data_IF_212806322997
#
_entry.id   IF_212806322997
#
_cell.length_a   1.000
_cell.length_b   1.000
_cell.length_c   1.000
_cell.angle_alpha   90.00
_cell.angle_beta   90.00
_cell.angle_gamma   90.00
#
_symmetry.space_group_name_H-M   'P 1'
#
loop_
_entity.id
_entity.type
_entity.pdbx_description
1 polymer ?
#
# COMPACT_ATOMS: atom_id res chain seq x y z
N UNK A 1 16.94 5.45 23.79
CA UNK A 1 18.17 6.18 22.92
C UNK A 1 17.72 5.80 21.51
N UNK A 2 16.53 6.24 21.05
CA UNK A 2 16.25 6.56 19.62
C UNK A 2 17.21 6.85 18.50
N UNK A 3 18.09 6.67 18.07
CA UNK A 3 18.45 6.66 16.83
C UNK A 3 18.61 8.37 15.88
N UNK A 4 18.77 9.60 16.09
CA UNK A 4 18.13 10.86 15.56
C UNK A 4 18.14 10.14 14.14
N UNK A 5 16.36 10.18 13.23
CA UNK A 5 16.55 9.38 11.99
C UNK A 5 16.84 10.79 11.42
N UNK A 6 17.64 10.87 10.59
CA UNK A 6 18.46 11.71 9.95
C UNK A 6 17.62 11.95 8.46
N UNK A 7 17.36 13.18 7.93
CA UNK A 7 16.40 14.00 6.79
C UNK A 7 17.58 14.68 5.95
N UNK A 8 17.34 13.83 4.76
CA UNK A 8 17.98 14.37 3.85
C UNK A 8 17.59 15.53 2.41
N UNK A 9 18.35 16.62 2.37
CA UNK A 9 18.15 17.42 1.11
C UNK A 9 18.57 16.85 -0.25
N UNK A 10 17.55 17.45 -1.02
CA UNK A 10 18.01 16.64 -2.39
C UNK A 10 19.14 17.09 -2.95
N UNK A 11 20.14 18.21 -2.42
CA UNK A 11 21.22 18.09 -2.81
C UNK A 11 22.74 17.30 -1.84
N UNK A 12 21.90 16.74 -0.80
CA UNK A 12 23.06 15.77 -0.10
C UNK A 12 22.45 14.75 -0.70
N UNK A 13 21.00 14.28 -0.89
CA UNK A 13 20.91 12.85 -1.58
C UNK A 13 21.80 12.16 -2.91
N UNK A 14 21.78 13.45 -4.13
CA UNK A 14 22.79 13.60 -5.26
C UNK A 14 24.01 13.48 -4.48
N UNK A 15 24.73 13.99 -3.84
CA UNK A 15 25.73 13.45 -3.53
C UNK A 15 26.00 11.75 -3.16
N UNK A 16 25.22 11.46 -2.16
CA UNK A 16 25.33 10.23 -1.93
C UNK A 16 25.18 9.53 -3.15
N UNK A 17 24.22 9.74 -4.20
CA UNK A 17 23.87 8.41 -4.85
C UNK A 17 24.78 8.95 -6.33
N UNK A 18 25.71 9.99 -6.44
CA UNK A 18 26.70 10.07 -6.83
C UNK A 18 27.84 9.60 -6.92
N UNK A 19 28.42 8.95 -5.50
CA UNK A 19 29.14 8.36 -5.20
C UNK A 19 29.25 6.94 -5.12
N UNK A 20 27.69 6.35 -5.13
CA UNK A 20 27.47 5.32 -5.08
C UNK A 20 27.71 4.46 -6.86
N UNK A 21 27.19 5.46 -7.46
CA UNK A 21 27.44 5.56 -9.23
C UNK A 21 29.10 5.31 -9.46
N UNK A 22 29.71 6.31 -8.53
CA UNK A 22 31.29 6.42 -9.14
C UNK A 22 31.72 5.11 -8.73
N UNK A 23 31.41 4.15 -7.99
CA UNK A 23 31.61 3.05 -7.45
C UNK A 23 31.09 1.87 -8.22
N UNK A 24 29.70 2.27 -8.96
CA UNK A 24 29.36 1.03 -9.61
C UNK A 24 30.22 0.96 -10.88
N UNK A 25 30.22 2.23 -11.29
CA UNK A 25 31.28 2.59 -12.73
C UNK A 25 32.77 2.28 -12.37
N UNK A 26 33.62 2.29 -11.18
CA UNK A 26 34.59 1.34 -11.11
C UNK A 26 34.58 -0.19 -10.78
N UNK A 27 33.28 -0.54 -10.27
CA UNK A 27 33.76 -2.04 -10.61
C UNK A 27 33.32 -2.63 -11.89
N UNK A 28 32.17 -1.87 -12.66
CA UNK A 28 31.94 -2.29 -14.16
C UNK A 28 32.58 -2.14 -14.91
N UNK A 29 32.91 -0.76 -15.21
CA UNK A 29 34.24 -0.26 -16.33
C UNK A 29 35.27 0.12 -16.40
N UNK A 30 35.64 0.00 -14.71
CA UNK A 30 37.39 0.26 -14.45
C UNK A 30 36.96 2.10 -14.28
N UNK A 31 38.05 2.86 -13.44
CA UNK A 31 39.16 3.95 -13.41
C UNK A 31 38.35 4.98 -14.09
N UNK A 32 38.43 5.20 -15.35
CA UNK A 32 38.24 6.07 -16.53
C UNK A 32 36.61 6.26 -16.35
N UNK A 33 36.01 4.92 -16.16
CA UNK A 33 34.43 5.09 -16.57
C UNK A 33 33.82 5.70 -15.37
N UNK A 34 34.27 5.78 -14.05
CA UNK A 34 34.52 6.53 -12.55
C UNK A 34 34.99 8.17 -12.88
N UNK A 35 36.12 8.01 -12.90
CA UNK A 35 36.62 9.98 -13.12
C UNK A 35 35.32 10.46 -14.18
N UNK A 36 34.65 10.05 -15.36
CA UNK A 36 34.02 10.55 -16.58
C UNK A 36 32.63 10.87 -15.99
N UNK A 37 32.15 10.10 -14.77
CA UNK A 37 30.77 10.07 -14.33
C UNK A 37 29.94 11.52 -15.01
N UNK A 38 30.76 12.47 -15.03
CA UNK A 38 29.84 13.63 -14.79
C UNK A 38 29.74 14.37 -15.98
N UNK A 39 30.89 13.96 -16.72
CA UNK A 39 31.04 14.62 -18.48
C UNK A 39 29.72 13.44 -19.23
N UNK A 40 30.02 12.09 -19.05
CA UNK A 40 29.42 10.99 -19.53
C UNK A 40 27.67 10.29 -18.81
N UNK A 41 27.02 11.02 -17.67
CA UNK A 41 26.25 10.35 -17.02
C UNK A 41 25.21 9.96 -17.93
N UNK A 42 24.42 8.68 -17.76
CA UNK A 42 23.65 8.17 -18.79
C UNK A 42 22.26 7.40 -17.67
N UNK A 43 21.29 7.98 -18.32
CA UNK A 43 19.76 7.42 -17.73
C UNK A 43 18.59 6.89 -18.27
N UNK A 44 18.08 6.47 -18.62
CA UNK A 44 16.96 5.71 -18.89
C UNK A 44 15.79 6.06 -18.33
N UNK A 45 14.82 6.84 -18.86
CA UNK A 45 13.59 6.58 -18.17
C UNK A 45 12.79 6.27 -18.79
N UNK A 46 11.65 5.52 -17.97
CA UNK A 46 10.46 4.67 -18.70
C UNK A 46 9.15 5.01 -18.23
N UNK A 47 8.46 5.61 -19.40
CA UNK A 47 7.23 5.99 -19.06
C UNK A 47 5.91 5.52 -18.41
N UNK A 48 4.76 6.21 -17.80
CA UNK A 48 3.98 4.80 -17.73
C UNK A 48 2.92 5.07 -18.76
N UNK A 49 1.56 4.20 -18.25
CA UNK A 49 0.41 4.27 -19.22
C UNK A 49 0.53 2.23 -19.19
N UNK A 50 0.30 1.49 -17.92
CA UNK A 50 0.31 0.19 -18.33
C UNK A 50 0.62 -0.86 -18.63
N UNK A 51 -0.06 -1.81 -19.43
CA UNK A 51 0.46 -2.90 -20.30
C UNK A 51 0.89 -2.28 -21.35
N UNK A 52 0.29 -1.07 -22.23
CA UNK A 52 0.71 -1.17 -23.40
C UNK A 52 2.38 -0.26 -23.24
N UNK A 53 2.59 0.37 -22.29
CA UNK A 53 4.07 1.12 -22.14
C UNK A 53 4.74 -0.03 -21.81
N UNK A 54 4.74 -0.50 -20.89
CA UNK A 54 4.90 -1.98 -20.50
C UNK A 54 5.88 -2.68 -21.59
N UNK A 55 4.56 -2.89 -22.77
CA UNK A 55 5.34 -3.34 -23.86
C UNK A 55 6.04 -3.11 -25.14
N UNK A 56 5.94 -1.54 -25.14
CA UNK A 56 6.53 -0.72 -25.62
C UNK A 56 8.41 -0.48 -25.17
N UNK A 57 8.46 -0.54 -23.49
CA UNK A 57 9.51 -0.35 -23.43
C UNK A 57 10.41 -1.64 -22.95
N UNK A 58 9.38 -2.89 -23.08
CA UNK A 58 10.38 -4.05 -23.01
C UNK A 58 11.04 -4.47 -24.47
N UNK A 59 10.36 -3.90 -25.75
CA UNK A 59 11.16 -3.73 -26.77
C UNK A 59 12.23 -3.04 -26.82
N UNK A 60 12.55 -1.55 -26.33
CA UNK A 60 13.27 -0.61 -26.21
C UNK A 60 14.56 -1.24 -25.61
N UNK A 61 14.03 -1.24 -24.36
CA UNK A 61 15.24 -2.46 -23.53
C UNK A 61 16.17 -3.89 -24.21
N UNK A 62 14.66 -4.40 -24.73
CA UNK A 62 15.19 -5.49 -25.48
C UNK A 62 16.37 -4.85 -26.82
N UNK A 63 16.56 -4.18 -27.43
CA UNK A 63 16.94 -3.77 -28.53
C UNK A 63 18.51 -3.19 -27.74
N UNK A 64 17.82 -1.99 -26.45
CA UNK A 64 19.29 -1.57 -25.96
C UNK A 64 20.58 -2.41 -25.48
N UNK A 65 19.56 -3.55 -24.98
CA UNK A 65 20.67 -5.03 -24.23
C UNK A 65 21.25 -5.20 -25.75
N UNK A 66 20.52 -5.87 -26.75
CA UNK A 66 21.17 -6.52 -28.06
C UNK A 66 22.16 -5.44 -28.53
N UNK A 67 22.51 -4.10 -27.99
CA UNK A 67 23.69 -3.49 -28.60
C UNK A 67 24.47 -3.01 -27.45
N UNK A 68 24.36 -3.58 -26.12
CA UNK A 68 24.84 -3.67 -25.05
C UNK A 68 25.32 -1.57 -24.38
N UNK A 69 24.16 -0.93 -24.33
CA UNK A 69 23.37 0.27 -24.37
C UNK A 69 23.23 0.08 -22.80
N UNK A 70 22.40 -0.74 -22.23
CA UNK A 70 21.26 -1.18 -21.17
C UNK A 70 22.63 -1.15 -20.05
N UNK A 71 23.30 -1.83 -19.86
CA UNK A 71 24.52 -1.98 -19.47
C UNK A 71 25.46 -0.85 -18.90
N UNK A 72 25.56 0.02 -19.65
CA UNK A 72 26.08 1.79 -19.66
C UNK A 72 25.38 2.52 -19.05
N UNK A 73 23.79 2.05 -18.59
CA UNK A 73 23.25 2.96 -18.06
C UNK A 73 23.65 3.12 -16.68
N UNK A 74 23.73 4.35 -15.75
CA UNK A 74 23.65 4.45 -13.88
C UNK A 74 22.21 4.62 -13.55
N UNK A 75 21.93 4.95 -14.52
CA UNK A 75 20.16 4.88 -13.77
C UNK A 75 18.69 4.20 -15.04
N UNK A 76 17.79 3.61 -13.64
CA UNK A 76 17.17 2.97 -15.03
C UNK A 76 15.80 4.16 -13.95
N UNK A 77 15.38 5.03 -14.41
CA UNK A 77 13.65 5.54 -14.05
C UNK A 77 12.82 5.06 -14.27
N UNK A 78 11.61 5.12 -13.62
CA UNK A 78 10.57 4.25 -13.85
C UNK A 78 9.64 4.75 -13.15
N UNK A 79 7.99 4.56 -14.25
CA UNK A 79 6.65 4.56 -13.39
C UNK A 79 5.85 3.83 -14.21
N UNK A 80 4.85 3.51 -13.29
CA UNK A 80 3.78 2.62 -13.70
C UNK A 80 3.97 1.52 -14.30
N UNK A 81 3.67 1.03 -15.63
CA UNK A 81 3.79 0.05 -16.98
C UNK A 81 5.34 0.17 -17.07
N UNK A 82 6.03 1.31 -17.28
CA UNK A 82 7.77 1.17 -17.23
C UNK A 82 8.13 0.52 -15.92
N UNK A 83 8.15 0.77 -14.69
CA UNK A 83 8.11 0.19 -13.59
C UNK A 83 8.17 -1.80 -13.89
N UNK A 84 6.88 -2.12 -14.59
CA UNK A 84 6.68 -3.62 -14.64
C UNK A 84 7.71 -4.18 -15.70
N UNK A 85 8.43 -3.40 -16.77
CA UNK A 85 9.07 -3.54 -17.51
C UNK A 85 10.88 -3.22 -16.46
N UNK A 86 11.03 -2.09 -15.92
CA UNK A 86 12.40 -2.15 -15.06
C UNK A 86 12.55 -3.20 -14.29
N UNK A 87 11.27 -3.47 -13.09
CA UNK A 87 10.69 -4.80 -12.79
C UNK A 87 11.43 -6.32 -12.75
N UNK A 88 11.25 -6.16 -13.98
CA UNK A 88 11.66 -7.86 -14.84
C UNK A 88 13.33 -7.94 -15.04
N UNK A 89 13.75 -6.29 -15.50
CA UNK A 89 15.38 -6.05 -15.65
C UNK A 89 15.86 -5.87 -14.45
N UNK A 90 15.42 -5.29 -13.71
CA UNK A 90 16.27 -5.46 -12.16
C UNK A 90 16.32 -6.75 -11.31
N UNK A 91 15.26 -7.62 -11.55
CA UNK A 91 15.17 -8.93 -10.30
C UNK A 91 15.54 -9.77 -11.09
N UNK A 92 15.89 -9.91 -12.33
CA UNK A 92 16.43 -10.94 -13.55
C UNK A 92 18.01 -10.78 -13.66
N UNK A 93 18.67 -9.79 -13.81
CA UNK A 93 19.82 -9.21 -13.16
C UNK A 93 20.20 -9.51 -11.95
N UNK A 94 19.35 -9.57 -10.98
CA UNK A 94 20.17 -9.78 -9.65
C UNK A 94 20.00 -11.29 -9.60
N UNK A 95 19.05 -11.84 -10.11
CA UNK A 95 19.25 -13.47 -10.25
C UNK A 95 20.35 -13.42 -10.98
N UNK A 96 20.40 -13.54 -12.36
CA UNK A 96 20.85 -14.47 -13.26
C UNK A 96 22.47 -13.99 -13.32
N UNK A 97 22.95 -12.25 -12.86
CA UNK A 97 24.19 -12.35 -12.97
C UNK A 97 24.79 -11.34 -14.16
N UNK A 98 23.84 -11.46 -15.26
CA UNK A 98 24.21 -11.38 -16.68
C UNK A 98 22.75 -10.52 -17.46
N UNK A 99 23.36 -9.85 -18.24
CA UNK A 99 22.66 -8.67 -19.32
C UNK A 99 22.39 -10.01 -19.99
N UNK A 100 22.99 -11.08 -20.31
CA UNK A 100 22.99 -11.44 -21.36
C UNK A 100 21.22 -12.53 -21.07
N UNK A 101 20.93 -12.86 -19.97
CA UNK A 101 19.32 -13.26 -18.99
C UNK A 101 18.46 -12.46 -19.34
N UNK A 102 18.54 -11.48 -19.56
CA UNK A 102 17.56 -10.75 -20.11
C UNK A 102 17.13 -10.90 -21.66
N UNK A 103 15.54 -10.56 -21.37
CA UNK A 103 14.53 -11.03 -22.66
C UNK A 103 14.98 -11.89 -23.79
N UNK A 104 15.45 -13.03 -22.92
CA UNK A 104 15.22 -14.36 -23.65
C UNK A 104 13.64 -14.94 -23.94
N UNK A 105 13.65 -16.02 -25.18
CA UNK A 105 12.36 -16.17 -26.02
C UNK A 105 11.32 -16.30 -24.99
N UNK A 106 11.28 -17.15 -23.85
CA UNK A 106 10.70 -17.69 -23.34
C UNK A 106 10.60 -16.79 -22.18
N UNK A 107 11.24 -15.74 -21.55
CA UNK A 107 11.26 -14.28 -21.15
C UNK A 107 9.57 -13.88 -21.76
N UNK A 108 10.17 -13.67 -23.15
CA UNK A 108 9.03 -12.47 -23.77
C UNK A 108 7.63 -13.62 -23.67
N UNK A 109 7.61 -14.53 -24.25
CA UNK A 109 6.30 -15.11 -24.56
C UNK A 109 5.32 -15.68 -23.00
N UNK A 110 6.73 -15.49 -22.34
CA UNK A 110 5.54 -15.24 -20.69
C UNK A 110 4.43 -14.38 -20.46
N UNK A 111 5.74 -12.87 -20.93
CA UNK A 111 5.09 -11.73 -20.65
C UNK A 111 3.87 -11.53 -21.68
N UNK A 112 4.05 -11.73 -22.64
CA UNK A 112 2.89 -11.76 -23.73
C UNK A 112 2.10 -12.18 -23.57
N UNK A 113 1.93 -14.02 -23.18
CA UNK A 113 0.74 -14.41 -22.70
C UNK A 113 0.11 -14.11 -21.34
N UNK A 114 0.76 -13.27 -20.58
CA UNK A 114 -0.03 -13.08 -19.32
C UNK A 114 -0.05 -11.53 -19.33
N UNK A 115 -0.35 -10.88 -20.73
CA UNK A 115 -0.62 -9.53 -20.52
C UNK A 115 -1.68 -8.84 -19.73
N UNK A 116 -2.51 -9.68 -19.58
CA UNK A 116 -4.15 -9.55 -18.86
C UNK A 116 -3.79 -10.17 -17.92
N UNK A 117 -2.78 -10.00 -16.62
CA UNK A 117 -2.48 -10.19 -15.39
C UNK A 117 -3.56 -9.97 -14.25
N UNK A 118 -4.73 -9.13 -14.86
CA UNK A 118 -5.85 -8.97 -14.04
C UNK A 118 -6.62 -10.76 -13.76
N UNK A 119 -6.60 -10.79 -14.55
CA UNK A 119 -7.54 -12.53 -15.24
C UNK A 119 -6.44 -12.92 -15.64
N UNK A 120 -5.79 -13.53 -15.59
CA UNK A 120 -4.48 -14.90 -15.83
C UNK A 120 -5.24 -15.76 -16.81
N UNK A 121 -4.57 -16.54 -17.91
CA UNK A 121 -5.67 -17.28 -19.10
C UNK A 121 -5.85 -16.89 -19.90
N UNK A 122 -5.78 -17.50 -20.95
CA UNK A 122 -6.09 -17.56 -22.80
C UNK A 122 -7.73 -16.98 -22.41
N UNK A 123 -8.25 -18.72 -21.99
CA UNK A 123 -10.17 -18.71 -22.48
C UNK A 123 -10.22 -19.72 -21.73
N UNK A 124 -11.88 -19.59 -21.48
CA UNK A 124 -11.97 -21.04 -20.69
C UNK A 124 -12.38 -21.07 -19.16
N UNK A 125 -12.96 -21.57 -18.76
CA UNK A 125 -13.16 -22.17 -17.27
C UNK A 125 -12.27 -21.23 -16.39
N UNK A 126 -11.11 -21.74 -16.95
CA UNK A 126 -9.85 -20.87 -16.24
C UNK A 126 -9.45 -19.39 -15.70
N UNK A 127 -9.94 -18.99 -16.89
CA UNK A 127 -10.41 -17.05 -17.11
C UNK A 127 -11.47 -16.96 -16.47
N UNK A 128 -12.69 -17.84 -16.69
CA UNK A 128 -14.02 -16.94 -15.72
C UNK A 128 -13.86 -17.68 -14.08
N UNK A 129 -12.99 -18.34 -13.70
CA UNK A 129 -12.33 -18.43 -12.18
C UNK A 129 -11.70 -17.26 -11.82
N UNK A 130 -10.47 -16.82 -12.64
CA UNK A 130 -9.88 -15.77 -11.94
C UNK A 130 -10.52 -14.58 -11.96
N UNK A 131 -11.29 -14.27 -13.08
CA UNK A 131 -12.42 -13.53 -12.78
C UNK A 131 -13.46 -13.26 -11.92
N UNK A 132 -13.79 -14.41 -11.18
CA UNK A 132 -14.36 -14.69 -9.90
C UNK A 132 -13.10 -14.61 -9.21
N UNK A 133 -12.35 -15.10 -9.03
CA UNK A 133 -11.38 -14.69 -7.81
C UNK A 133 -10.91 -13.21 -7.97
N UNK A 134 -10.70 -12.25 -8.99
CA UNK A 134 -10.97 -11.08 -8.71
C UNK A 134 -11.99 -10.20 -8.43
N UNK A 135 -12.99 -10.31 -8.65
CA UNK A 135 -14.49 -9.57 -8.05
C UNK A 135 -14.44 -10.25 -6.74
N UNK A 136 -14.30 -11.15 -6.07
CA UNK A 136 -14.14 -11.80 -4.34
C UNK A 136 -13.10 -11.08 -4.35
N UNK A 137 -12.03 -11.41 -4.37
CA UNK A 137 -10.80 -10.21 -4.10
C UNK A 137 -11.23 -8.54 -3.58
N UNK A 138 -11.76 -8.09 -4.78
CA UNK A 138 -12.13 -6.99 -4.27
C UNK A 138 -13.44 -6.70 -3.18
N UNK A 139 -14.31 -7.66 -3.37
CA UNK A 139 -15.55 -7.35 -2.22
C UNK A 139 -14.87 -7.83 -0.93
N UNK A 140 -14.01 -8.44 -0.83
CA UNK A 140 -12.91 -8.59 0.34
C UNK A 140 -12.23 -7.75 1.07
N UNK A 141 -11.67 -6.65 0.01
CA UNK A 141 -11.03 -5.59 0.16
C UNK A 141 -12.22 -4.40 0.46
N UNK A 142 -12.96 -4.78 -0.16
CA UNK A 142 -14.14 -3.53 0.29
C UNK A 142 -14.52 -3.31 1.59
N UNK A 143 -15.16 -4.76 2.13
CA UNK A 143 -15.61 -4.83 3.21
C UNK A 143 -14.44 -4.96 4.63
N UNK A 144 -12.89 -5.41 4.50
CA UNK A 144 -11.83 -5.03 5.01
C UNK A 144 -11.74 -3.33 5.36
N UNK A 145 -12.21 -2.56 4.40
CA UNK A 145 -11.91 -1.33 4.48
C UNK A 145 -12.85 -0.38 5.60
N UNK A 146 -14.03 -1.44 5.76
CA UNK A 146 -15.05 -0.38 6.15
C UNK A 146 -14.93 -1.29 7.89
N UNK A 147 -14.24 -2.38 8.01
CA UNK A 147 -13.80 -2.67 9.71
C UNK A 147 -13.02 -0.98 10.05
N UNK A 148 -12.58 -0.21 9.61
CA UNK A 148 -12.00 0.96 10.50
C UNK A 148 -13.37 1.76 10.80
N UNK A 149 -14.05 2.03 9.76
CA UNK A 149 -15.29 2.94 9.96
C UNK A 149 -16.42 2.56 10.90
N UNK A 150 -16.40 0.85 10.93
CA UNK A 150 -17.42 0.35 11.95
C UNK A 150 -16.70 0.58 13.35
N UNK A 151 -15.70 -0.13 13.66
CA UNK A 151 -14.74 0.31 14.86
C UNK A 151 -15.26 2.28 15.24
N UNK A 152 -15.64 2.85 14.45
CA UNK A 152 -15.54 4.13 14.66
C UNK A 152 -16.81 4.31 15.14
N UNK A 153 -17.90 3.48 14.74
CA UNK A 153 -19.20 3.64 15.24
C UNK A 153 -19.56 3.20 15.69
N UNK A 154 -19.26 2.19 16.20
CA UNK A 154 -19.70 1.60 17.38
C UNK A 154 -19.05 2.04 18.40
N UNK A 155 -17.55 2.42 18.61
CA UNK A 155 -17.06 3.62 19.81
C UNK A 155 -17.63 4.55 19.73
N UNK A 156 -18.38 5.50 19.14
CA UNK A 156 -19.37 6.50 19.54
C UNK A 156 -20.81 5.89 19.49
N UNK A 157 -21.07 5.47 19.24
CA UNK A 157 -22.20 4.70 19.92
C UNK A 157 -22.23 4.18 21.42
N UNK A 158 -21.66 3.21 21.54
CA UNK A 158 -21.60 2.67 23.09
C UNK A 158 -20.90 3.58 23.57
N UNK A 159 -20.23 4.74 23.31
CA UNK A 159 -20.05 5.68 24.23
C UNK A 159 -21.03 6.80 24.90
N UNK A 160 -22.13 6.87 23.52
CA UNK A 160 -23.48 7.49 23.43
C UNK A 160 -24.27 6.57 24.39
N UNK A 161 -24.61 5.81 24.40
CA UNK A 161 -24.92 4.60 25.31
C UNK A 161 -24.48 5.02 26.64
N UNK A 162 -23.44 4.85 27.45
CA UNK A 162 -22.85 5.32 28.48
C UNK A 162 -23.28 6.11 29.10
N UNK A 163 -23.07 7.51 28.35
CA UNK A 163 -23.41 8.49 28.58
C UNK A 163 -25.31 8.98 29.02
N UNK A 164 -26.04 8.38 27.97
CA UNK A 164 -27.63 8.46 28.38
C UNK A 164 -27.73 7.84 29.89
N UNK A 165 -27.19 6.42 29.65
CA UNK A 165 -27.02 5.70 31.13
C UNK A 165 -27.13 6.59 32.82
N UNK A 166 -26.33 7.52 32.20
CA UNK A 166 -25.72 8.36 33.79
C UNK A 166 -27.13 9.66 33.50
N UNK A 167 -28.07 9.76 32.80
CA UNK A 167 -28.67 10.89 32.52
C UNK A 167 -30.38 10.46 33.30
N UNK A 168 -30.41 9.32 33.44
CA UNK A 168 -32.15 8.96 33.53
C UNK A 168 -32.63 8.97 32.96
N UNK A 169 -32.75 8.98 31.85
CA UNK A 169 -34.03 9.38 31.07
C UNK A 169 -34.98 7.99 30.68
N UNK A 170 -36.50 8.29 30.83
CA UNK A 170 -37.16 7.31 30.82
C UNK A 170 -37.65 6.59 29.70
N UNK A 171 -37.70 5.02 29.24
CA UNK A 171 -37.56 5.02 27.82
C UNK A 171 -38.49 3.60 27.94
N UNK A 172 -39.33 3.55 28.28
CA UNK A 172 -40.05 2.64 28.61
C UNK A 172 -41.44 2.31 27.95
N UNK A 173 -41.33 3.05 26.46
CA UNK A 173 -42.53 2.98 25.24
C UNK A 173 -41.28 2.42 23.58
N UNK A 174 -40.32 2.39 23.75
CA UNK A 174 -39.65 1.80 22.59
C UNK A 174 -40.43 0.45 21.64
N UNK A 175 -40.82 0.24 20.58
CA UNK A 175 -41.37 -0.89 20.29
C UNK A 175 -40.87 -2.01 19.56
N UNK A 176 -39.30 -1.77 20.18
CA UNK A 176 -38.15 -2.45 19.55
C UNK A 176 -37.17 -3.25 20.79
N UNK A 177 -38.17 -3.32 21.69
CA UNK A 177 -37.55 -4.03 22.98
C UNK A 177 -37.05 -5.57 22.83
N UNK A 178 -35.84 -5.58 22.91
CA UNK A 178 -35.23 -7.22 22.44
C UNK A 178 -34.51 -7.95 23.24
N UNK A 179 -34.90 -7.54 24.80
CA UNK A 179 -34.04 -7.60 26.01
C UNK A 179 -34.87 -9.23 26.15
N UNK A 180 -35.51 -9.88 25.46
CA UNK A 180 -36.37 -11.19 25.80
C UNK A 180 -35.59 -12.26 25.57
N UNK A 181 -35.30 -12.87 26.74
CA UNK A 181 -34.54 -14.24 26.76
C UNK A 181 -34.66 -15.94 25.97
N UNK A 182 -36.11 -15.39 25.99
CA UNK A 182 -36.55 -16.78 24.99
C UNK A 182 -36.74 -16.87 23.55
N UNK A 183 -35.69 -15.71 23.18
CA UNK A 183 -35.34 -15.60 21.75
C UNK A 183 -34.57 -16.39 20.54
N UNK A 184 -35.23 -17.83 20.38
CA UNK A 184 -34.47 -18.75 19.49
C UNK A 184 -33.62 -18.57 18.88
N UNK A 185 -33.33 -17.10 18.29
CA UNK A 185 -32.87 -16.91 17.31
C UNK A 185 -31.46 -16.58 17.67
N UNK A 186 -31.04 -15.96 19.10
CA UNK A 186 -29.73 -16.23 19.71
C UNK A 186 -28.57 -17.53 19.92
N UNK A 187 -29.97 -18.86 19.91
CA UNK A 187 -29.00 -19.87 20.42
C UNK A 187 -28.48 -20.08 19.15
N UNK A 188 -29.19 -19.68 17.76
CA UNK A 188 -28.51 -20.58 16.37
C UNK A 188 -27.28 -19.28 15.98
N UNK A 189 -27.54 -18.38 16.01
CA UNK A 189 -26.90 -17.28 16.20
C UNK A 189 -25.42 -17.14 16.29
N UNK A 190 -26.03 -16.41 17.69
CA UNK A 190 -24.15 -16.61 18.77
C UNK A 190 -23.17 -17.66 18.47
N UNK A 191 -23.45 -18.79 18.50
CA UNK A 191 -21.98 -19.66 17.77
C UNK A 191 -21.17 -19.29 16.26
N UNK A 192 -22.45 -19.28 15.38
CA UNK A 192 -22.09 -18.84 13.62
C UNK A 192 -21.18 -17.33 14.45
N UNK A 193 -21.68 -16.55 15.07
CA UNK A 193 -20.92 -14.75 15.36
C UNK A 193 -19.50 -15.34 16.19
N UNK A 194 -19.29 -16.33 16.60
CA UNK A 194 -18.25 -16.30 18.03
C UNK A 194 -17.22 -16.64 16.79
N UNK A 195 -17.62 -18.01 16.04
CA UNK A 195 -16.83 -18.74 15.06
C UNK A 195 -16.16 -17.47 13.64
N UNK A 196 -17.50 -16.95 13.52
CA UNK A 196 -17.22 -15.79 12.46
C UNK A 196 -16.07 -14.81 12.84
N UNK A 197 -16.15 -14.23 14.04
CA UNK A 197 -15.62 -13.42 14.70
C UNK A 197 -14.07 -13.93 14.83
N UNK A 198 -13.77 -15.08 14.81
CA UNK A 198 -12.76 -15.95 15.69
C UNK A 198 -11.80 -15.75 13.94
N UNK A 199 -12.37 -16.51 13.17
CA UNK A 199 -11.95 -16.61 11.82
C UNK A 199 -11.41 -15.06 11.22
N UNK A 200 -12.64 -13.47 11.25
CA UNK A 200 -11.80 -12.24 10.84
C UNK A 200 -10.84 -11.73 11.91
N UNK A 201 -10.54 -12.40 13.23
CA UNK A 201 -9.74 -11.69 14.25
C UNK A 201 -8.17 -12.62 13.55
N UNK A 202 -8.18 -13.91 13.41
CA UNK A 202 -7.03 -14.53 12.50
C UNK A 202 -6.56 -13.77 11.41
N UNK A 203 -7.41 -13.46 10.43
CA UNK A 203 -7.68 -12.75 9.03
C UNK A 203 -6.98 -11.87 9.11
N UNK A 204 -7.19 -10.81 10.48
CA UNK A 204 -6.57 -9.15 10.97
C UNK A 204 -5.51 -9.76 10.97
N UNK A 205 -5.15 -10.45 11.98
CA UNK A 205 -4.00 -11.11 12.38
C UNK A 205 -3.11 -11.30 11.16
N UNK A 206 -3.33 -12.00 10.22
CA UNK A 206 -2.81 -12.53 9.92
C UNK A 206 -1.95 -11.49 8.28
N UNK A 207 -3.41 -10.87 7.95
CA UNK A 207 -2.61 -9.22 7.39
C UNK A 207 -1.66 -8.36 7.63
N UNK A 208 -1.60 -8.06 9.25
CA UNK A 208 -0.84 -7.50 10.20
C UNK A 208 0.43 -8.08 10.07
N UNK A 209 0.56 -9.48 10.57
CA UNK A 209 1.70 -10.35 10.17
C UNK A 209 2.45 -10.23 9.16
N UNK A 210 1.88 -10.51 7.89
CA UNK A 210 2.15 -11.23 6.99
C UNK A 210 2.25 -10.42 5.79
N UNK A 211 2.12 -9.02 6.32
CA UNK A 211 2.25 -7.77 5.19
C UNK A 211 2.59 -7.25 4.19
N UNK A 212 3.92 -8.41 4.08
CA UNK A 212 5.37 -8.25 3.58
C UNK A 212 5.12 -9.53 2.55
N UNK A 213 4.52 -10.50 2.92
CA UNK A 213 4.48 -11.53 1.86
C UNK A 213 3.58 -11.84 0.74
N UNK A 214 4.15 -12.71 0.00
CA UNK A 214 3.95 -12.52 -1.67
C UNK A 214 2.37 -13.88 -1.83
N UNK A 215 2.85 -14.75 -1.08
CA UNK A 215 2.75 -15.83 -0.86
C UNK A 215 1.39 -15.99 -0.27
N UNK A 216 0.87 -15.40 0.81
CA UNK A 216 -0.48 -15.97 1.25
C UNK A 216 -1.98 -15.07 1.07
N UNK A 217 -1.71 -14.47 0.04
CA UNK A 217 -2.94 -13.61 -0.47
C UNK A 217 -3.86 -15.05 -1.43
N UNK A 218 -3.36 -16.45 -1.82
CA UNK A 218 -4.57 -16.89 -2.57
C UNK A 218 -5.49 -17.77 -2.04
N UNK A 219 -4.87 -18.42 -0.73
CA UNK A 219 -5.11 -19.05 -0.03
C UNK A 219 -6.40 -18.23 0.83
N UNK A 220 -5.97 -17.14 1.63
CA UNK A 220 -6.61 -16.71 2.63
C UNK A 220 -7.37 -16.03 1.99
N UNK A 221 -7.45 -15.33 0.80
CA UNK A 221 -9.22 -14.72 0.25
C UNK A 221 -10.04 -15.50 -0.16
N UNK A 222 -9.43 -17.03 -0.41
CA UNK A 222 -10.37 -18.30 -0.36
C UNK A 222 -11.39 -18.62 0.73
N UNK A 223 -10.63 -18.41 1.95
CA UNK A 223 -11.24 -18.57 2.89
C UNK A 223 -12.29 -16.98 3.64
N UNK A 224 -11.65 -15.68 3.79
CA UNK A 224 -12.22 -14.37 3.50
C UNK A 224 -13.24 -14.28 2.72
N UNK A 225 -13.66 -14.70 2.08
CA UNK A 225 -15.00 -14.43 0.66
C UNK A 225 -15.98 -15.52 1.38
N UNK A 226 -15.94 -16.55 2.04
CA UNK A 226 -17.47 -17.24 2.11
C UNK A 226 -17.30 -17.00 3.78
N UNK A 227 -16.68 -15.90 4.67
CA UNK A 227 -17.00 -15.55 5.39
C UNK A 227 -17.91 -14.13 5.40
N UNK A 228 -16.94 -13.29 4.42
CA UNK A 228 -17.08 -11.88 4.26
C UNK A 228 -19.03 -12.12 3.97
N UNK A 229 -19.70 -13.33 3.23
CA UNK A 229 -21.26 -13.23 2.86
C UNK A 229 -21.83 -13.54 4.55
N UNK A 230 -20.92 -14.66 5.20
CA UNK A 230 -21.30 -14.91 6.53
C UNK A 230 -21.18 -13.62 7.61
N UNK A 231 -20.62 -12.22 7.36
CA UNK A 231 -20.32 -11.62 8.27
C UNK A 231 -21.62 -10.38 7.73
N UNK A 232 -21.56 -10.01 6.54
CA UNK A 232 -22.92 -9.49 6.25
C UNK A 232 -23.88 -9.54 6.00
N UNK A 233 -24.28 -11.34 6.23
CA UNK A 233 -25.58 -11.42 6.81
C UNK A 233 -25.74 -11.16 7.78
N UNK A 234 -24.72 -11.79 9.12
CA UNK A 234 -24.98 -11.40 10.45
C UNK A 234 -24.78 -9.63 10.81
N UNK A 235 -23.81 -8.58 10.37
CA UNK A 235 -23.89 -7.63 10.48
C UNK A 235 -25.19 -7.18 10.04
N UNK A 236 -25.85 -7.22 8.80
CA UNK A 236 -27.05 -7.04 8.33
C UNK A 236 -28.21 -7.69 9.96
N UNK A 237 -28.48 -8.95 10.00
CA UNK A 237 -29.07 -9.32 11.25
C UNK A 237 -28.99 -8.77 12.12
N UNK A 238 -28.11 -8.32 12.80
CA UNK A 238 -27.63 -7.62 14.19
C UNK A 238 -28.01 -6.23 13.95
N UNK A 239 -27.28 -5.05 12.96
CA UNK A 239 -28.58 -3.84 12.71
C UNK A 239 -30.15 -3.91 12.71
N UNK A 240 -30.86 -5.24 12.15
CA UNK A 240 -31.93 -5.34 11.83
C UNK A 240 -32.67 -5.87 13.49
N UNK A 241 -31.86 -6.31 14.27
CA UNK A 241 -32.57 -7.56 14.88
C UNK A 241 -31.72 -6.35 16.66
N UNK A 242 -30.44 -5.16 16.74
CA UNK A 242 -30.46 -4.81 17.70
C UNK A 242 -30.62 -3.38 17.48
N UNK A 243 -31.72 -3.14 16.49
CA UNK A 243 -32.05 -1.10 16.96
C UNK A 243 -33.15 -1.40 17.20
N UNK A 244 -32.78 -1.50 18.72
CA UNK A 244 -33.89 -1.19 20.16
C UNK A 244 -33.04 0.41 20.76
N UNK A 245 -33.90 1.73 19.89
CA UNK A 245 -33.40 3.21 20.76
C UNK A 245 -33.51 3.18 22.07
N UNK A 246 -34.70 2.19 23.05
CA UNK A 246 -34.90 2.29 24.50
C UNK A 246 -33.91 1.45 25.41
N UNK A 247 -33.31 0.33 25.03
CA UNK A 247 -32.79 -0.66 26.30
C UNK A 247 -31.62 0.24 26.73
N UNK A 248 -31.36 0.45 27.69
CA UNK A 248 -30.04 0.99 28.81
C UNK A 248 -29.16 -0.32 29.32
N UNK A 249 -28.20 -0.05 29.12
CA UNK A 249 -26.92 -0.66 29.63
C UNK A 249 -26.86 -0.75 31.53
N UNK A 250 -27.40 -1.89 31.69
CA UNK A 250 -27.32 -2.18 33.55
C UNK A 250 -25.74 -2.38 34.11
N UNK A 251 -25.74 -2.05 35.46
CA UNK A 251 -24.23 -1.92 36.22
C UNK A 251 -23.42 -2.56 36.11
N UNK A 252 -23.16 -3.94 35.37
CA UNK A 252 -22.40 -4.88 35.28
C UNK A 252 -22.29 -4.75 33.84
N UNK A 253 -23.16 -4.75 32.96
CA UNK A 253 -22.57 -4.37 31.27
C UNK A 253 -22.04 -3.35 31.27
N UNK A 254 -22.25 -2.15 31.73
CA UNK A 254 -21.00 -1.04 31.85
C UNK A 254 -19.33 -1.68 32.03
N UNK A 255 -19.38 -2.23 32.74
CA UNK A 255 -17.73 -3.02 32.58
C UNK A 255 -17.55 -3.77 31.22
N UNK A 256 -18.20 -4.51 30.80
CA UNK A 256 -18.60 -5.31 29.43
C UNK A 256 -18.16 -4.09 28.43
N UNK A 257 -19.41 -3.14 28.17
CA UNK A 257 -19.15 -1.98 27.54
C UNK A 257 -17.80 -1.47 27.32
N UNK A 258 -17.39 -1.14 28.56
CA UNK A 258 -15.57 -0.10 28.57
C UNK A 258 -14.46 -1.02 27.95
N UNK A 259 -14.88 -1.85 28.35
CA UNK A 259 -13.47 -2.87 27.67
C UNK A 259 -14.04 -3.39 26.27
N UNK A 260 -14.83 -3.43 25.84
CA UNK A 260 -15.75 -3.14 24.40
C UNK A 260 -14.83 -2.32 23.24
N UNK A 261 -14.99 -1.19 24.46
CA UNK A 261 -14.69 0.39 23.76
C UNK A 261 -13.00 0.14 23.42
N UNK A 262 -12.65 -0.13 24.74
CA UNK A 262 -11.14 -0.41 24.89
C UNK A 262 -10.28 -1.24 24.15
N UNK A 263 -11.05 -1.88 23.80
CA UNK A 263 -10.67 -3.23 22.69
C UNK A 263 -11.20 -2.56 21.11
N UNK A 264 -11.76 -2.10 20.94
CA UNK A 264 -12.04 -1.92 19.56
C UNK A 264 -11.17 -0.42 19.24
N UNK A 265 -11.14 0.73 20.29
CA UNK A 265 -9.79 1.35 19.96
C UNK A 265 -8.43 0.61 19.95
N UNK A 266 -8.14 -0.21 20.60
CA UNK A 266 -7.06 -0.89 20.96
C UNK A 266 -6.84 -1.05 18.99
N UNK A 267 -7.72 -1.98 18.59
CA UNK A 267 -8.07 -2.84 17.58
C UNK A 267 -7.47 -1.76 16.25
N UNK A 268 -8.16 -0.49 16.06
CA UNK A 268 -7.90 0.42 15.36
C UNK A 268 -6.11 0.81 15.19
N UNK A 269 -5.29 0.23 15.97
CA UNK A 269 -3.97 0.60 15.62
C UNK A 269 -3.68 -0.56 14.72
N UNK A 270 -4.84 -1.87 14.58
CA UNK A 270 -4.25 -3.01 13.45
C UNK A 270 -4.67 -2.76 12.69
N UNK A 271 -5.30 -1.80 11.92
CA UNK A 271 -6.77 -1.91 11.01
C UNK A 271 -5.39 -1.26 9.45
N UNK A 272 -4.79 -1.57 9.77
CA UNK A 272 -3.57 -0.94 8.19
C UNK A 272 -4.32 -1.06 7.22
N UNK A 273 -5.01 -0.13 6.48
CA UNK A 273 -5.35 0.07 5.07
C UNK A 273 -4.49 -0.25 3.79
N UNK A 274 -3.17 -0.25 4.34
CA UNK A 274 -2.27 -0.90 3.49
C UNK A 274 -2.41 -2.13 2.94
N UNK A 275 -2.79 -3.09 4.12
CA UNK A 275 -3.03 -4.50 4.56
C UNK A 275 -3.90 -4.90 3.98
N UNK A 276 -5.45 -3.84 4.25
CA UNK A 276 -6.73 -4.49 3.95
C UNK A 276 -6.89 -3.61 2.41
N UNK A 277 -6.36 -3.48 1.63
CA UNK A 277 -6.79 -2.64 0.63
C UNK A 277 -6.45 -3.61 -0.65
N UNK A 278 -7.05 -3.39 -1.79
CA UNK A 278 -7.44 -4.09 -3.04
C UNK A 278 -5.52 -3.96 -3.63
N UNK A 279 -4.95 -3.14 -2.79
CA UNK A 279 -3.51 -2.65 -3.01
C UNK A 279 -2.71 -4.47 -3.05
N UNK A 280 -2.93 -5.36 -2.18
CA UNK A 280 -2.16 -7.13 -2.11
C UNK A 280 -2.69 -7.48 -3.07
N UNK A 281 -3.81 -7.88 -3.53
CA UNK A 281 -3.91 -8.44 -4.79
C UNK A 281 -3.24 -7.89 -5.77
N UNK A 282 -3.72 -6.75 -6.32
CA UNK A 282 -2.89 -6.51 -7.58
C UNK A 282 -1.43 -6.14 -7.50
N UNK A 283 -0.38 -5.93 -6.06
CA UNK A 283 0.86 -6.16 -5.82
C UNK A 283 1.06 -7.76 -6.48
N UNK A 284 0.24 -8.70 -6.10
CA UNK A 284 0.81 -10.01 -6.00
C UNK A 284 0.41 -10.58 -7.55
N UNK A 285 -0.70 -10.00 -8.63
CA UNK A 285 -0.56 -10.20 -9.77
C UNK A 285 0.46 -9.14 -10.95
N UNK A 286 0.58 -8.33 -10.83
CA UNK A 286 1.96 -7.56 -10.84
C UNK A 286 3.50 -8.84 -11.25
N UNK A 287 3.18 -8.89 -9.80
CA UNK A 287 4.61 -10.13 -9.32
C UNK A 287 5.04 -11.36 -10.03
N UNK A 288 3.26 -11.80 -10.44
CA UNK A 288 3.35 -12.83 -10.78
C UNK A 288 3.42 -12.79 -12.08
N UNK A 289 3.09 -12.23 -12.58
CA UNK A 289 3.26 -12.13 -14.37
C UNK A 289 5.27 -10.48 -14.60
N UNK A 290 5.33 -10.01 -13.93
CA UNK A 290 6.69 -9.24 -14.50
C UNK A 290 7.79 -9.79 -13.57
N UNK A 291 7.45 -10.65 -12.37
CA UNK A 291 8.75 -11.03 -11.68
C UNK A 291 8.86 -12.36 -11.39
N UNK A 292 7.69 -13.02 -12.58
CA UNK A 292 8.45 -14.25 -12.70
C UNK A 292 9.34 -15.49 -12.72
N UNK A 293 10.08 -14.49 -13.40
CA UNK A 293 11.60 -15.26 -13.39
C UNK A 293 12.56 -14.65 -12.08
N UNK A 294 12.23 -14.04 -11.15
CA UNK A 294 12.94 -13.57 -10.04
C UNK A 294 13.23 -14.62 -9.28
N UNK A 295 12.97 -15.69 -9.57
CA UNK A 295 12.94 -16.88 -8.28
C UNK A 295 12.91 -16.51 -7.03
N UNK A 296 14.30 -16.50 -5.95
CA UNK A 296 13.39 -16.07 -4.93
C UNK A 296 13.58 -14.49 -4.42
N UNK A 297 14.47 -13.89 -5.39
CA UNK A 297 14.31 -12.24 -5.49
C UNK A 297 13.07 -11.81 -5.96
N UNK A 298 11.90 -12.38 -6.00
CA UNK A 298 10.58 -11.84 -6.63
C UNK A 298 10.10 -11.17 -5.69
N UNK A 299 10.26 -11.34 -4.01
CA UNK A 299 9.70 -10.60 -3.00
C UNK A 299 11.23 -9.50 -2.21
N UNK A 300 11.99 -9.08 -2.82
CA UNK A 300 13.12 -8.48 -2.44
C UNK A 300 12.57 -7.34 -1.65
N UNK A 301 13.36 -6.72 -0.37
CA UNK A 301 13.52 -6.02 -0.20
C UNK A 301 13.99 -4.70 -1.18
N UNK A 302 13.45 -3.36 -1.49
CA UNK A 302 13.65 -2.14 -2.15
C UNK A 302 15.48 -1.79 -1.47
N UNK A 303 15.08 -1.61 -0.58
CA UNK A 303 17.13 -1.50 -0.28
C UNK A 303 18.02 -2.66 -0.64
N UNK A 304 17.43 -3.87 -0.84
CA UNK A 304 18.59 -4.46 -1.15
C UNK A 304 18.66 -4.86 -2.95
N UNK A 305 18.22 -4.31 -3.79
CA UNK A 305 17.88 -4.01 -4.65
C UNK A 305 19.14 -3.81 -5.94
N UNK A 306 19.72 -2.49 -4.48
CA UNK A 306 20.97 -1.82 -5.41
C UNK A 306 21.93 -1.92 -4.13
N UNK A 307 23.17 -2.25 -3.72
CA UNK A 307 24.33 -1.75 -2.53
C UNK A 307 25.37 -1.26 -2.80
N UNK A 308 25.76 -0.32 -2.26
CA UNK A 308 27.53 0.24 -2.56
C UNK A 308 28.11 -0.18 -1.95
N UNK A 309 27.99 -1.16 -1.36
CA UNK A 309 28.76 -2.16 -0.43
C UNK A 309 28.80 -3.79 -1.01
N UNK A 310 29.28 -4.14 -1.52
CA UNK A 310 30.01 -5.91 -1.94
C UNK A 310 29.90 -6.40 -2.75
N UNK A 311 29.50 -7.58 -3.09
CA UNK A 311 30.12 -8.55 -4.79
C UNK A 311 29.60 -7.49 -6.17
N UNK A 312 30.72 -7.95 -6.89
CA UNK A 312 30.00 -6.77 -8.23
C UNK A 312 28.94 -7.19 -8.43
N UNK A 313 28.61 -8.41 -8.92
CA UNK A 313 27.10 -8.78 -8.51
C UNK A 313 25.79 -7.89 -8.27
N UNK A 314 26.47 -6.82 -7.50
CA UNK A 314 25.43 -5.98 -6.35
C UNK A 314 25.39 -4.57 -7.02
N UNK A 315 26.38 -4.35 -8.13
CA UNK A 315 26.70 -3.05 -9.14
C UNK A 315 26.45 -3.38 -10.34
N UNK A 316 25.40 -5.04 -11.01
CA UNK A 316 25.27 -4.85 -12.24
C UNK A 316 24.05 -4.25 -12.61
N UNK A 317 23.18 -4.04 -11.76
CA UNK A 317 21.73 -3.62 -12.33
C UNK A 317 22.31 -1.92 -12.07
N UNK A 318 21.54 -1.07 -13.65
CA UNK A 318 21.80 0.13 -13.12
C UNK A 318 20.77 0.97 -11.86
N UNK A 319 20.66 1.80 -11.52
CA UNK A 319 20.51 2.20 -10.19
C UNK A 319 19.18 2.63 -10.69
N UNK A 320 18.08 1.96 -9.16
CA UNK A 320 16.41 1.76 -10.09
C UNK A 320 15.94 3.66 -8.89
N UNK A 321 14.99 4.25 -9.95
CA UNK A 321 14.22 5.08 -9.64
C UNK A 321 12.76 4.66 -10.17
N UNK A 322 12.48 4.12 -8.87
CA UNK A 322 10.79 4.22 -8.61
C UNK A 322 9.86 5.51 -8.46
N UNK A 323 9.48 6.12 -9.90
CA UNK A 323 8.98 6.95 -9.59
C UNK A 323 7.32 7.21 -9.00
N UNK A 324 6.78 7.97 -8.44
CA UNK A 324 5.22 7.80 -7.77
C UNK A 324 4.94 9.06 -7.57
N UNK A 325 4.17 9.78 -7.19
CA UNK A 325 3.16 10.96 -6.90
C UNK A 325 2.51 11.00 -5.49
N UNK A 326 3.27 12.03 -4.92
CA UNK A 326 2.61 12.34 -3.50
C UNK A 326 1.24 13.09 -3.71
N UNK A 327 0.28 12.41 -2.81
CA UNK A 327 -0.91 12.97 -3.19
C UNK A 327 -1.48 14.45 -2.09
N UNK A 328 -1.54 15.53 -2.43
CA UNK A 328 -1.90 16.65 -1.99
C UNK A 328 -2.91 17.31 -2.61
N UNK A 329 -4.13 16.60 -1.20
CA UNK A 329 -5.60 17.00 -1.50
C UNK A 329 -5.96 17.66 0.22
N UNK A 330 -5.44 19.00 0.47
CA UNK A 330 -6.20 19.73 1.60
C UNK A 330 -7.06 21.01 1.57
N UNK A 331 -8.40 20.87 1.30
CA UNK A 331 -8.81 22.11 1.46
C UNK A 331 -8.55 23.36 2.50
N UNK A 332 -8.18 22.93 3.24
CA UNK A 332 -7.24 24.16 4.21
C UNK A 332 -5.76 24.84 3.68
N UNK A 333 -5.42 24.24 2.77
CA UNK A 333 -4.35 24.61 2.04
C UNK A 333 -2.87 23.91 2.84
N UNK A 334 -1.99 24.26 2.21
CA UNK A 334 -0.59 23.86 3.53
C UNK A 334 0.44 25.44 3.21
N UNK A 335 1.37 25.42 4.39
CA UNK A 335 1.84 26.55 4.29
C UNK A 335 3.21 26.08 2.95
N UNK A 336 3.65 24.85 2.89
CA UNK A 336 4.69 24.43 1.86
C UNK A 336 4.42 24.87 1.18
N UNK A 337 3.45 24.66 -0.04
CA UNK A 337 2.62 24.58 -0.89
C UNK A 337 1.38 25.75 -1.20
N UNK A 338 1.79 27.08 -2.40
CA UNK A 338 0.33 27.94 -2.38
C UNK A 338 0.10 27.51 -3.84
N UNK A 339 -1.39 27.91 -3.73
CA UNK A 339 -1.73 27.05 -5.29
C UNK A 339 -2.90 26.31 -6.06
N UNK A 340 -3.08 26.20 -7.12
CA UNK A 340 -3.88 24.66 -7.13
C UNK A 340 -2.82 23.30 -7.65
N UNK A 341 -1.51 23.03 -7.18
CA UNK A 341 -0.84 21.90 -7.01
C UNK A 341 -1.57 21.31 -5.59
N UNK A 342 -1.68 19.95 -6.41
CA UNK A 342 -2.92 18.92 -5.96
C UNK A 342 -1.90 17.29 -5.76
N UNK A 343 -0.63 17.65 -6.30
CA UNK A 343 0.26 16.61 -6.29
C UNK A 343 2.14 16.92 -6.36
N UNK A 344 2.57 16.04 -5.99
CA UNK A 344 4.05 15.86 -6.30
C UNK A 344 4.85 14.77 -6.79
N UNK A 345 6.18 15.04 -6.90
CA UNK A 345 6.83 13.75 -6.95
C UNK A 345 7.11 13.05 -5.66
N UNK A 346 7.42 11.96 -5.84
CA UNK A 346 7.94 10.68 -4.53
C UNK A 346 8.55 10.18 -4.95
N UNK A 347 9.74 9.87 -4.75
CA UNK A 347 10.59 8.72 -4.82
C UNK A 347 10.89 7.43 -3.99
N UNK A 348 10.77 6.32 -5.00
CA UNK A 348 11.58 5.30 -3.98
C UNK A 348 12.39 4.74 -4.49
N UNK A 349 13.56 4.70 -4.30
CA UNK A 349 14.58 3.94 -4.19
C UNK A 349 15.53 3.32 -2.90
N UNK A 350 16.42 2.56 -3.58
CA UNK A 350 17.46 1.66 -2.59
C UNK A 350 18.20 2.50 -1.39
N UNK A 351 18.44 3.47 -1.99
CA UNK A 351 19.09 4.40 -1.28
C UNK A 351 18.73 5.17 -0.14
N UNK A 352 17.58 6.48 -0.87
CA UNK A 352 16.67 6.90 -0.41
C UNK A 352 15.34 7.05 -0.79
N UNK A 353 14.21 7.58 0.40
CA UNK A 353 13.02 7.55 -0.46
C UNK A 353 12.62 8.72 0.54
N UNK A 354 11.88 9.35 -0.18
CA UNK A 354 11.04 11.12 -0.22
C UNK A 354 10.74 11.80 -0.90
N UNK A 355 10.30 13.27 -0.79
CA UNK A 355 10.47 13.93 -2.04
C UNK A 355 11.21 15.33 -1.55
N UNK A 356 10.96 16.71 -2.10
CA UNK A 356 11.59 17.78 -2.05
C UNK A 356 10.58 18.37 -1.01
N UNK A 357 9.51 18.09 -0.76
CA UNK A 357 8.30 18.77 0.02
C UNK A 357 8.70 17.94 1.78
N UNK A 358 8.60 16.66 1.73
CA UNK A 358 8.47 15.55 2.93
C UNK A 358 10.07 15.32 3.46
N UNK A 359 11.40 16.15 2.58
CA UNK A 359 12.81 15.24 2.67
C UNK A 359 12.96 14.46 2.35
N UNK A 360 13.99 14.04 2.38
CA UNK A 360 14.36 12.70 2.02
C UNK A 360 14.98 11.81 3.10
N UNK A 361 14.82 10.24 3.31
CA UNK A 361 15.57 9.55 4.26
C UNK A 361 16.29 8.59 3.40
N UNK A 362 16.82 7.50 4.52
CA UNK A 362 18.07 6.66 4.25
C UNK A 362 16.48 5.21 4.33
N UNK A 363 16.91 4.82 3.54
CA UNK A 363 15.68 3.13 3.04
C UNK A 363 16.20 2.38 3.52
N UNK A 364 17.23 2.11 3.71
CA UNK A 364 17.99 1.27 4.74
C UNK A 364 17.67 1.10 6.63
N UNK A 365 17.64 2.24 6.64
CA UNK A 365 17.85 2.64 8.00
C UNK A 365 15.92 3.05 8.71
N UNK A 366 15.23 4.20 8.06
CA UNK A 366 14.33 4.86 8.15
C UNK A 366 12.51 3.67 8.38
N UNK A 367 12.21 3.58 9.45
CA UNK A 367 11.50 2.52 10.40
C UNK A 367 10.03 2.80 8.76
N UNK A 368 8.90 1.24 8.13
CA UNK A 368 8.44 1.63 7.53
C UNK A 368 9.33 1.08 6.25
N UNK A 369 9.84 2.55 5.81
CA UNK A 369 11.06 2.20 4.15
C UNK A 369 11.83 0.86 4.39
N UNK A 370 12.42 0.69 5.35
CA UNK A 370 13.52 -0.51 5.14
C UNK A 370 12.83 -1.99 5.23
N UNK A 371 11.68 -1.75 5.74
CA UNK A 371 10.75 -3.03 4.89
C UNK A 371 9.79 -2.71 3.84
N UNK A 372 10.02 -2.02 3.09
CA UNK A 372 9.37 -2.08 1.44
C UNK A 372 9.89 -3.08 0.74
N UNK A 373 8.98 -3.41 0.17
CA UNK A 373 9.28 -4.56 -0.56
C UNK A 373 9.58 -3.92 -2.28
N UNK A 374 10.35 -4.42 -2.83
CA UNK A 374 10.50 -3.46 -4.51
C UNK A 374 9.35 -3.95 -5.34
N UNK A 375 8.48 -5.33 -5.02
CA UNK A 375 7.06 -5.34 -5.96
C UNK A 375 6.20 -4.02 -5.14
N UNK A 376 6.02 -4.05 -4.39
CA UNK A 376 4.64 -2.82 -3.54
C UNK A 376 5.73 -1.38 -3.90
N UNK A 377 6.92 -1.02 -4.20
CA UNK A 377 7.13 0.06 -4.82
C UNK A 377 7.00 0.06 -6.62
N UNK A 378 6.82 -0.87 -7.10
CA UNK A 378 6.25 -0.93 -8.36
C UNK A 378 5.03 -0.97 -8.25
N UNK A 379 4.36 -1.97 -7.89
CA UNK A 379 2.93 -1.53 -7.50
C UNK A 379 2.17 0.32 -6.97
N UNK A 380 2.68 0.72 -6.23
CA UNK A 380 2.29 1.56 -5.82
C UNK A 380 2.54 3.10 -6.87
N UNK A 381 4.23 2.33 -7.90
CA UNK A 381 4.19 3.65 -8.76
C UNK A 381 3.22 3.06 -10.03
N UNK A 382 2.25 2.10 -10.03
CA UNK A 382 1.32 2.13 -11.36
C UNK A 382 0.18 1.96 -10.45
N UNK A 383 0.00 2.51 -9.35
CA UNK A 383 -2.10 2.78 -8.75
C UNK A 383 -2.01 3.67 -9.42
N UNK A 384 -2.82 3.61 -10.68
CA UNK A 384 -3.48 4.41 -11.13
C UNK A 384 -5.00 5.04 -11.02
N UNK A 385 -5.44 3.77 -10.01
CA UNK A 385 -7.07 4.54 -9.12
C UNK A 385 -6.71 4.64 -7.66
N UNK A 386 -6.80 5.90 -7.42
CA UNK A 386 -6.89 6.54 -5.99
C UNK A 386 -7.82 7.42 -5.53
N UNK A 387 -8.32 7.81 -4.41
CA UNK A 387 -8.99 8.81 -4.16
C UNK A 387 -8.67 10.43 -4.16
N UNK A 388 -7.28 9.71 -4.37
CA UNK A 388 -5.91 10.70 -4.60
C UNK A 388 -5.24 11.77 -6.04
N UNK A 389 -6.25 11.88 -6.59
CA UNK A 389 -6.20 12.06 -8.21
C UNK A 389 -5.89 13.33 -8.56
N UNK A 390 -5.20 14.44 -7.59
CA UNK A 390 -4.49 15.70 -8.45
C UNK A 390 -5.62 16.77 -8.80
N UNK A 391 -5.50 17.01 -9.60
CA UNK A 391 -6.25 17.90 -10.62
C UNK A 391 -8.01 17.69 -10.54
N UNK A 392 -8.06 16.13 -11.30
CA UNK A 392 -9.33 15.84 -11.52
C UNK A 392 -9.83 15.07 -10.54
N UNK A 393 -9.74 14.95 -8.62
CA UNK A 393 -10.51 15.22 -7.93
C UNK A 393 -11.40 15.75 -7.49
N UNK A 394 -12.82 15.78 -7.68
CA UNK A 394 -13.88 15.92 -7.22
C UNK A 394 -14.17 15.35 -5.73
N UNK A 395 -14.75 15.89 -4.98
CA UNK A 395 -14.69 15.79 -3.48
C UNK A 395 -16.18 14.26 -3.58
N UNK A 396 -16.83 14.19 -4.55
CA UNK A 396 -17.36 13.40 -4.16
C UNK A 396 -17.19 11.68 -4.89
N UNK A 397 -16.44 12.44 -6.00
CA UNK A 397 -15.49 11.05 -6.37
C UNK A 397 -14.46 10.60 -5.63
N UNK A 398 -14.13 11.45 -4.77
CA UNK A 398 -13.12 11.06 -3.75
C UNK A 398 -13.58 10.46 -2.80
N UNK A 399 -14.70 10.75 -2.09
CA UNK A 399 -15.14 9.79 -1.41
C UNK A 399 -16.13 8.72 -1.86
N UNK A 400 -16.63 8.61 -2.82
CA UNK A 400 -17.12 7.63 -3.29
C UNK A 400 -16.19 6.71 -3.69
N UNK A 401 -15.36 6.76 -3.96
CA UNK A 401 -13.24 6.03 -4.42
C UNK A 401 -13.18 5.37 -2.72
N UNK A 402 -13.44 6.22 -1.74
CA UNK A 402 -13.06 5.95 -0.57
C UNK A 402 -14.10 5.25 -0.05
N UNK A 403 -15.39 4.70 -0.13
CA UNK A 403 -16.49 4.19 0.19
C UNK A 403 -16.49 3.00 -0.12
N UNK A 404 -16.32 2.67 -1.85
CA UNK A 404 -15.93 1.43 -2.51
C UNK A 404 -14.62 1.23 -2.54
N UNK A 405 -13.79 1.45 -1.73
CA UNK A 405 -12.47 1.14 -1.50
C UNK A 405 -11.37 0.66 -3.07
N UNK A 406 -12.22 1.74 -4.03
CA UNK A 406 -11.24 1.89 -5.25
C UNK A 406 -10.05 2.97 -5.33
N UNK A 407 -9.20 1.45 -4.75
CA UNK A 407 -7.91 2.55 -3.85
C UNK A 407 -6.59 1.89 -3.53
N UNK A 408 -5.61 2.50 -5.12
CA UNK A 408 -4.32 1.32 -5.12
C UNK A 408 -3.21 2.18 -4.60
N UNK A 409 -3.48 3.10 -3.92
CA UNK A 409 -2.36 4.45 -3.49
C UNK A 409 -2.23 3.40 -1.92
N UNK A 410 -1.10 4.34 -0.92
CA UNK A 410 -0.29 3.68 -0.17
C UNK A 410 -0.33 4.77 1.06
N UNK A 411 -0.59 4.68 2.23
CA UNK A 411 0.19 5.36 3.31
C UNK A 411 1.72 5.49 3.84
N UNK A 412 2.38 6.14 3.28
CA UNK A 412 3.66 5.95 4.36
C UNK A 412 4.27 6.62 5.40
N UNK A 413 5.37 6.45 5.74
CA UNK A 413 5.81 7.28 6.90
C UNK A 413 6.88 9.00 6.69
N UNK A 414 5.33 9.86 7.28
CA UNK A 414 6.36 11.20 6.57
C UNK A 414 7.65 11.52 7.09
N UNK A 415 8.57 11.35 6.51
CA UNK A 415 10.03 11.87 7.10
C UNK A 415 10.26 13.36 7.38
N UNK A 416 9.38 13.98 7.26
CA UNK A 416 9.39 15.67 8.22
C UNK A 416 8.02 15.66 9.37
N UNK A 417 7.92 14.58 9.62
CA UNK A 417 6.92 14.49 10.54
C UNK A 417 7.50 15.13 11.83
N UNK A 418 6.91 15.74 12.26
CA UNK A 418 7.98 15.99 14.10
C UNK A 418 6.45 16.18 14.91
N UNK A 419 6.61 15.23 15.97
CA UNK A 419 5.32 15.12 16.58
C UNK A 419 5.37 16.21 17.96
N UNK A 420 4.19 16.93 18.51
CA UNK A 420 4.26 17.50 19.21
C UNK A 420 4.80 17.31 20.49
N UNK A 421 6.02 18.65 21.18
CA UNK A 421 6.52 17.78 22.29
C UNK A 421 6.10 17.28 23.66
N UNK A 422 5.53 17.03 23.81
CA UNK A 422 4.31 16.57 24.74
C UNK A 422 3.92 14.94 24.47
N UNK A 423 4.23 15.06 23.22
CA UNK A 423 3.74 13.39 22.42
C UNK A 423 5.18 12.85 21.91
N UNK A 424 6.38 13.41 22.37
CA UNK A 424 7.99 13.08 21.32
C UNK A 424 8.20 11.28 22.41
N UNK A 425 7.44 11.04 23.23
CA UNK A 425 7.66 9.84 23.76
C UNK A 425 6.51 8.51 22.73
N UNK A 426 5.85 8.75 22.28
CA UNK A 426 4.74 8.08 21.75
C UNK A 426 5.34 7.75 20.56
N UNK A 427 5.73 6.53 19.94
CA UNK A 427 5.99 6.01 19.10
C UNK A 427 5.50 6.93 17.57
N UNK A 428 6.57 7.54 17.12
CA UNK A 428 6.25 8.89 16.26
C UNK A 428 5.32 7.87 14.93
N UNK A 429 5.24 6.65 14.36
CA UNK A 429 4.80 6.28 13.63
C UNK A 429 3.44 5.24 13.71
N UNK A 430 3.17 5.11 14.95
CA UNK A 430 2.02 4.39 15.40
C UNK A 430 0.81 5.90 14.91
N UNK A 431 0.02 4.96 14.17
CA UNK A 431 -1.12 5.54 14.19
C UNK A 431 -2.29 4.64 14.56
N UNK A 432 -3.54 5.85 14.85
CA UNK A 432 -4.95 5.14 14.64
C UNK A 432 -5.62 4.67 13.59
N UNK A 433 -5.48 3.69 12.95
CA UNK A 433 -5.48 3.75 11.31
C UNK A 433 -7.13 4.25 11.09
N UNK A 434 -8.24 4.37 11.71
CA UNK A 434 -9.68 4.79 11.38
C UNK A 434 -9.84 6.51 11.20
N UNK A 435 -9.30 7.36 11.99
CA UNK A 435 -8.55 8.36 11.03
C UNK A 435 -8.12 8.79 10.27
N UNK A 436 -7.43 8.40 9.54
CA UNK A 436 -6.74 8.08 8.40
C UNK A 436 -7.81 7.32 6.89
N UNK A 437 -8.63 6.93 7.22
CA UNK A 437 -9.59 6.05 6.94
C UNK A 437 -10.39 7.69 6.48
N UNK A 438 -11.13 8.43 7.53
CA UNK A 438 -11.74 9.61 7.29
C UNK A 438 -11.12 11.05 7.01
N UNK A 439 -9.61 10.83 7.26
CA UNK A 439 -8.70 11.75 5.88
C UNK A 439 -8.95 11.61 4.58
N UNK A 440 -8.61 10.42 4.44
CA UNK A 440 -9.17 10.23 2.79
C UNK A 440 -10.67 10.44 2.36
N UNK A 441 -11.33 10.35 3.20
CA UNK A 441 -13.14 10.58 3.04
C UNK A 441 -13.33 12.31 2.82
N UNK A 442 -12.40 13.09 3.65
CA UNK A 442 -12.70 14.36 3.91
C UNK A 442 -11.50 15.18 3.35
N UNK A 443 -10.77 14.00 2.42
CA UNK A 443 -9.85 15.07 1.31
C UNK A 443 -8.94 15.74 1.72
N UNK A 444 -8.61 15.36 3.40
CA UNK A 444 -7.40 15.61 4.70
C UNK A 444 -6.46 15.54 3.54
N UNK A 445 -5.56 15.11 3.04
CA UNK A 445 -4.45 14.48 2.21
C UNK A 445 -3.20 15.41 1.77
N UNK A 446 -2.61 15.63 3.17
CA UNK A 446 -1.50 16.87 2.99
C UNK A 446 -0.31 16.37 4.00
N UNK A 447 0.95 17.18 3.59
CA UNK A 447 2.31 16.94 4.46
C UNK A 447 2.27 17.14 6.15
N UNK A 448 1.08 17.65 6.31
CA UNK A 448 1.19 17.72 7.57
C UNK A 448 1.06 16.76 8.68
N UNK A 449 0.17 15.47 7.86
CA UNK A 449 -0.37 14.13 8.33
C UNK A 449 1.14 13.46 8.79
N UNK A 450 1.32 12.63 9.97
CA UNK A 450 2.46 11.79 10.38
C UNK A 450 2.49 10.59 9.26
N UNK A 451 1.48 9.92 8.17
CA UNK A 451 1.41 9.37 7.10
C UNK A 451 1.27 10.31 5.58
N UNK A 452 2.24 9.97 4.47
CA UNK A 452 1.56 10.65 3.53
C UNK A 452 1.21 9.14 3.00
N UNK A 453 0.31 9.87 1.79
CA UNK A 453 -0.98 9.51 0.86
C UNK A 453 0.00 9.05 -0.60
N UNK A 454 0.45 8.44 -1.20
CA UNK A 454 1.13 8.22 -2.66
C UNK A 454 0.77 7.07 -3.45
N UNK A 455 0.81 7.46 -4.82
CA UNK A 455 0.28 6.30 -5.78
C UNK A 455 1.03 6.76 -7.15
N UNK A 456 0.19 6.41 -7.91
CA UNK A 456 1.28 6.56 -9.97
C UNK A 456 1.07 8.09 -9.88
N UNK A 457 0.05 8.62 -9.32
CA UNK A 457 -0.63 10.28 -9.67
C UNK A 457 -0.77 10.30 -11.36
N UNK A 458 -1.75 9.46 -12.37
CA UNK A 458 -1.85 9.19 -13.56
C UNK A 458 -1.94 10.58 -14.00
N UNK A 459 -1.92 11.64 -13.51
CA UNK A 459 -2.34 13.23 -14.27
C UNK A 459 -1.31 14.05 -13.92
N UNK A 460 -0.48 13.62 -13.31
CA UNK A 460 1.10 14.23 -13.47
C UNK A 460 2.06 13.77 -14.32
N UNK A 461 2.60 14.47 -15.44
CA UNK A 461 3.56 14.11 -15.99
C UNK A 461 4.83 13.33 -15.44
N UNK A 462 5.13 12.82 -15.70
CA UNK A 462 5.82 11.83 -14.25
C UNK A 462 7.16 11.36 -14.78
#
# INVERSE_FOLDING_TARGET
>A
MTEELKTYALEEVLREEDEALRQRRLKMHGEEAARSLESTRFGLALSGGGIRSATINLGFLSTLNRFHILEKADYLSTVSGGGYTGGYVHTTLKKEGSYDALFQPAHIERLRSNGEYMIPGQQGIRKMWNAFLLVVGYLSSLLMSWVGPAIFLILVFTLYKICISWYEIDDAQSPLNWSNPDNQIWTLLLPLLETLGAVLVLHLLTNVFMRNHLSVSKWWNWVESILLVAVLAFLAAVLVVSFDPGSRIEGEEIGWAVLLVVGLFLAGFLTNPNALSFHRYYRKQLADTFLAFAGEYKNLWLKDLFSPKGEAANYLNPYPLVNTCLNLQNPGGDEKFKGAKASDYFLLSPLFCGSKLSRYVATARFPGYRKLTFPSALTVSAAAVNPGMGIYSNRLLSMLMTIFNARLGIWVNNPSYQPPRWLRWWPTYWVWWPSYFFKELLSNIGTRNRKLNISDGGHIEN
#
